data_IF_357721743084
#
_entry.id   IF_357721743084
#
_cell.length_a   1.000
_cell.length_b   1.000
_cell.length_c   1.000
_cell.angle_alpha   90.00
_cell.angle_beta   90.00
_cell.angle_gamma   90.00
#
_symmetry.space_group_name_H-M   'P 1'
#
loop_
_entity.id
_entity.type
_entity.pdbx_description
1 polymer ?
#
# COMPACT_ATOMS: atom_id res chain seq x y z
N UNK A 1 -53.53 -8.66 -6.52
CA UNK A 1 -52.68 -7.87 -6.46
C UNK A 1 -51.24 -7.97 -5.93
N UNK A 2 -50.69 -8.11 -6.58
CA UNK A 2 -48.78 -8.46 -6.37
C UNK A 2 -48.46 -7.36 -5.36
N UNK A 3 -47.85 -7.73 -4.86
CA UNK A 3 -46.99 -6.48 -3.56
C UNK A 3 -45.61 -7.00 -3.43
N UNK A 4 -44.70 -6.89 -4.61
CA UNK A 4 -43.60 -7.31 -4.24
C UNK A 4 -42.78 -7.05 -3.06
N UNK A 5 -41.96 -7.42 -2.25
CA UNK A 5 -41.02 -6.63 -0.82
C UNK A 5 -40.01 -6.32 -1.94
N UNK A 6 -39.78 -5.05 -1.76
CA UNK A 6 -38.48 -4.53 -2.34
C UNK A 6 -37.31 -4.86 -1.43
N UNK A 7 -36.41 -6.17 -2.04
CA UNK A 7 -35.26 -6.10 -2.02
C UNK A 7 -34.55 -4.54 -1.28
N UNK A 8 -34.88 -4.28 0.23
CA UNK A 8 -34.12 -3.49 0.36
C UNK A 8 -32.90 -4.16 1.22
N UNK A 9 -31.51 -3.88 0.07
CA UNK A 9 -30.12 -4.10 0.05
C UNK A 9 -30.11 -2.74 0.84
N UNK A 10 -30.20 -2.55 1.71
CA UNK A 10 -29.67 -1.85 2.73
C UNK A 10 -28.59 -2.00 3.24
N UNK A 11 -27.45 -2.51 2.53
CA UNK A 11 -25.85 -3.01 2.98
C UNK A 11 -25.51 -1.39 3.64
N UNK A 12 -25.88 -0.75 4.54
CA UNK A 12 -25.43 -0.01 5.65
C UNK A 12 -23.78 -0.57 5.99
N UNK A 13 -23.35 -0.02 5.17
CA UNK A 13 -21.69 -0.24 5.38
C UNK A 13 -21.19 0.90 6.54
N UNK A 14 -21.38 0.24 7.72
CA UNK A 14 -21.11 0.47 8.85
C UNK A 14 -19.81 0.33 8.02
N UNK A 15 -19.16 2.13 9.21
CA UNK A 15 -17.45 2.58 8.08
C UNK A 15 -16.31 1.56 8.37
N UNK A 16 -16.27 1.32 7.20
CA UNK A 16 -15.39 0.38 6.66
C UNK A 16 -14.06 0.26 7.40
N UNK A 17 -13.73 -0.68 8.49
CA UNK A 17 -12.85 -0.50 9.66
C UNK A 17 -11.59 -1.24 9.03
N UNK A 18 -10.63 -0.49 8.85
CA UNK A 18 -9.76 -0.77 8.10
C UNK A 18 -8.61 -1.62 9.11
N UNK A 19 -8.63 -2.63 9.07
CA UNK A 19 -7.32 -3.93 9.17
C UNK A 19 -6.52 -3.13 9.18
N UNK A 20 -5.70 -3.03 8.13
CA UNK A 20 -4.54 -2.53 8.34
C UNK A 20 -3.85 -2.44 6.68
N UNK A 21 -2.70 -1.60 6.64
CA UNK A 21 -2.02 -1.09 5.37
C UNK A 21 -0.85 -2.29 5.23
N UNK A 22 -0.95 -2.62 3.77
CA UNK A 22 -0.11 -3.87 3.05
C UNK A 22 1.07 -3.00 2.55
N UNK A 23 0.41 -2.33 1.09
CA UNK A 23 1.30 -2.00 0.22
C UNK A 23 1.03 -0.31 -0.27
N UNK A 24 2.30 0.35 -0.58
CA UNK A 24 2.20 1.73 -1.16
C UNK A 24 2.88 1.74 -2.50
N UNK A 25 1.76 2.48 -3.49
CA UNK A 25 2.36 2.56 -5.01
C UNK A 25 2.36 4.23 -5.41
N UNK A 26 3.27 4.61 -5.96
CA UNK A 26 2.69 5.49 -6.47
C UNK A 26 2.33 5.61 -7.84
N UNK A 27 0.99 6.56 -8.04
CA UNK A 27 0.06 6.42 -9.68
C UNK A 27 0.27 8.03 -9.89
N UNK A 28 0.41 7.96 -11.33
CA UNK A 28 0.00 9.33 -12.31
C UNK A 28 -1.51 9.06 -12.38
N UNK A 29 -2.02 10.17 -11.70
CA UNK A 29 -3.58 10.03 -11.96
C UNK A 29 -3.87 11.85 -12.41
N UNK A 30 -4.35 12.35 -13.70
CA UNK A 30 -4.75 13.75 -13.95
C UNK A 30 -3.54 14.45 -13.65
N UNK A 31 -1.99 13.45 -14.35
CA UNK A 31 -1.24 14.49 -14.53
C UNK A 31 -0.18 14.72 -13.22
N UNK A 32 -0.88 14.50 -12.33
CA UNK A 32 -0.72 14.72 -10.38
C UNK A 32 0.05 13.54 -9.90
N UNK A 33 0.96 13.26 -9.37
CA UNK A 33 1.60 12.38 -8.71
C UNK A 33 0.94 11.90 -7.25
N UNK A 34 0.04 10.92 -7.31
CA UNK A 34 -0.62 10.81 -6.35
C UNK A 34 -0.36 9.03 -5.99
N UNK A 35 -0.23 8.66 -4.25
CA UNK A 35 0.13 7.71 -3.33
C UNK A 35 -1.20 7.05 -3.44
N UNK A 36 -1.13 6.01 -3.56
CA UNK A 36 -2.32 4.83 -3.18
C UNK A 36 -1.83 3.93 -2.58
N UNK A 37 -2.62 3.44 -1.40
CA UNK A 37 -2.14 2.22 -0.09
C UNK A 37 -3.32 1.66 -0.70
N UNK A 38 -2.82 0.11 -0.17
CA UNK A 38 -3.52 -0.84 0.05
C UNK A 38 -4.07 -1.70 0.78
N UNK A 39 -5.52 -1.20 1.16
CA UNK A 39 -6.16 -1.48 2.68
C UNK A 39 -6.37 -2.91 2.66
N UNK A 40 -6.35 -3.26 3.35
CA UNK A 40 -7.44 -4.12 4.09
C UNK A 40 -8.59 -4.03 4.93
N UNK A 41 -9.53 -4.62 4.69
CA UNK A 41 -10.67 -4.27 5.56
C UNK A 41 -10.68 -5.29 6.64
N UNK A 42 -11.65 -5.23 7.95
CA UNK A 42 -12.17 -6.21 8.76
C UNK A 42 -12.81 -7.19 8.21
N UNK A 43 -12.79 -7.96 7.90
CA UNK A 43 -14.05 -8.99 8.19
C UNK A 43 -14.52 -9.43 6.90
N UNK A 44 -13.34 -8.54 5.85
CA UNK A 44 -14.07 -8.58 4.10
C UNK A 44 -12.57 -9.82 3.81
N UNK A 45 -13.21 -11.02 2.58
CA UNK A 45 -12.09 -11.42 2.61
C UNK A 45 -11.03 -10.82 1.34
N UNK A 46 -9.37 -10.81 0.79
CA UNK A 46 -8.47 -10.70 0.41
C UNK A 46 -8.90 -10.14 -1.22
N UNK A 47 -10.14 -10.48 -1.80
CA UNK A 47 -10.57 -10.57 -2.43
C UNK A 47 -11.16 -9.15 -3.11
N UNK A 48 -11.70 -8.42 -1.75
CA UNK A 48 -12.34 -7.27 -1.56
C UNK A 48 -11.61 -5.86 -0.99
N UNK A 49 -10.11 -6.56 -1.07
CA UNK A 49 -8.86 -5.66 -0.62
C UNK A 49 -8.65 -4.77 -1.95
N UNK A 50 -8.93 -2.97 -1.16
CA UNK A 50 -8.89 -1.92 -2.46
C UNK A 50 -7.50 -1.08 -2.29
N UNK A 51 -7.22 -0.01 -3.54
CA UNK A 51 -5.96 0.62 -3.34
C UNK A 51 -6.97 1.89 -3.67
N UNK A 52 -6.82 2.36 -2.13
CA UNK A 52 -7.70 3.96 -1.78
C UNK A 52 -6.30 5.04 -1.63
N UNK A 53 -6.76 5.85 -2.33
CA UNK A 53 -5.59 7.54 -1.67
C UNK A 53 -5.54 7.99 -0.72
N UNK A 54 -5.01 8.43 -0.19
CA UNK A 54 -5.10 9.04 1.26
C UNK A 54 -6.27 9.41 2.02
N UNK A 55 -6.46 10.26 1.07
CA UNK A 55 -8.00 11.24 1.27
C UNK A 55 -9.48 10.27 1.80
N UNK A 56 -9.39 9.02 0.87
CA UNK A 56 -10.70 8.14 1.07
C UNK A 56 -10.39 6.99 2.22
N UNK A 57 -9.47 7.09 3.13
CA UNK A 57 -9.34 6.17 3.91
C UNK A 57 -9.90 6.71 5.32
N UNK A 58 -10.82 5.99 6.16
CA UNK A 58 -11.01 6.47 7.04
C UNK A 58 -10.12 6.44 8.48
N UNK A 59 -9.80 7.33 9.27
CA UNK A 59 -8.51 6.97 9.87
C UNK A 59 -7.58 6.86 9.40
N UNK A 60 -7.01 7.23 8.27
CA UNK A 60 -5.84 7.09 7.48
C UNK A 60 -4.60 7.52 8.22
N UNK A 61 -4.52 8.29 9.05
CA UNK A 61 -3.60 8.83 8.98
C UNK A 61 -3.11 7.95 10.27
N UNK A 62 -3.53 7.35 11.48
CA UNK A 62 -3.37 6.37 12.10
C UNK A 62 -2.79 4.87 11.55
N UNK A 63 -3.14 4.83 10.72
CA UNK A 63 -2.34 3.85 10.26
C UNK A 63 -1.51 3.40 8.83
N UNK A 64 -1.43 5.28 8.22
CA UNK A 64 -0.28 5.69 7.81
C UNK A 64 0.87 5.82 8.71
N UNK A 65 0.38 6.07 9.93
CA UNK A 65 1.68 6.52 11.02
C UNK A 65 2.31 4.87 11.21
N UNK A 66 1.72 4.17 11.36
CA UNK A 66 2.06 2.68 11.60
C UNK A 66 2.49 1.79 10.25
N UNK A 67 2.36 2.04 8.98
CA UNK A 67 3.28 1.63 8.16
C UNK A 67 4.37 2.36 7.81
N UNK A 68 4.06 3.73 7.93
CA UNK A 68 5.20 4.19 7.70
C UNK A 68 6.18 3.91 8.97
N UNK A 69 6.19 3.80 9.78
CA UNK A 69 6.91 2.71 11.13
C UNK A 69 7.40 1.39 10.62
N UNK A 70 6.50 0.65 10.71
CA UNK A 70 6.68 -0.54 10.04
C UNK A 70 7.84 -0.64 9.01
N UNK A 71 7.56 0.09 7.36
CA UNK A 71 8.23 0.38 6.41
C UNK A 71 9.87 0.99 6.89
N UNK A 72 9.49 1.60 7.76
CA UNK A 72 11.50 1.99 8.25
C UNK A 72 11.72 0.96 9.24
N UNK A 73 11.36 0.62 10.13
CA UNK A 73 11.93 -0.85 11.03
C UNK A 73 12.46 -1.76 9.85
N UNK A 74 11.40 -2.13 9.01
CA UNK A 74 11.75 -3.52 7.93
C UNK A 74 13.25 -2.85 7.32
N UNK A 75 12.99 -2.02 6.89
CA UNK A 75 14.67 -1.16 6.22
C UNK A 75 15.51 -0.91 6.95
N UNK A 76 15.20 -1.05 8.16
CA UNK A 76 16.68 -0.47 9.03
C UNK A 76 17.29 -1.99 9.40
N UNK A 77 16.16 -3.43 9.62
CA UNK A 77 16.65 -4.65 9.77
C UNK A 77 17.42 -4.93 8.57
N UNK A 78 16.79 -4.89 7.32
CA UNK A 78 17.91 -5.00 6.11
C UNK A 78 19.40 -4.11 5.96
N UNK A 79 19.32 -3.17 6.28
CA UNK A 79 20.53 -2.17 6.70
C UNK A 79 20.95 -2.77 7.56
N UNK A 80 20.72 -3.77 8.93
CA UNK A 80 21.39 -4.01 9.87
C UNK A 80 21.85 -5.17 9.88
N UNK A 81 21.54 -6.12 9.10
CA UNK A 81 22.06 -7.30 7.86
C UNK A 81 22.81 -6.86 7.41
N UNK A 82 22.62 -5.96 6.51
CA UNK A 82 23.61 -5.35 5.72
C UNK A 82 25.13 -4.73 6.39
N UNK A 83 24.87 -4.23 7.41
CA UNK A 83 26.25 -3.47 7.86
C UNK A 83 26.68 -4.62 8.90
N UNK A 84 26.04 -5.69 10.01
CA UNK A 84 26.47 -7.23 10.07
C UNK A 84 27.29 -7.95 9.82
N UNK A 85 26.67 -7.73 7.48
CA UNK A 85 27.40 -9.01 6.99
C UNK A 85 28.87 -8.11 5.86
N UNK A 86 29.16 -7.10 6.67
CA UNK A 86 30.21 -5.76 6.07
C UNK A 86 30.19 -5.30 4.67
N UNK A 87 28.85 -5.41 4.43
CA UNK A 87 28.08 -4.61 3.41
C UNK A 87 28.27 -3.34 3.30
N UNK A 88 28.71 -2.84 2.06
CA UNK A 88 28.17 -0.76 2.60
C UNK A 88 27.25 -0.13 1.53
N UNK A 89 26.64 0.19 1.77
CA UNK A 89 25.91 1.11 0.96
C UNK A 89 25.95 1.44 -0.41
N UNK A 90 27.12 1.51 -0.49
CA UNK A 90 27.76 1.94 -2.04
C UNK A 90 28.00 0.67 -2.98
N UNK A 91 28.06 -0.05 -2.37
CA UNK A 91 28.60 -1.71 -3.45
C UNK A 91 27.07 -1.76 -4.56
N UNK A 92 26.10 -1.48 -3.85
CA UNK A 92 24.39 -1.71 -4.83
C UNK A 92 24.20 -0.66 -5.56
N UNK A 93 25.31 0.04 -6.28
CA UNK A 93 24.89 0.84 -7.47
C UNK A 93 24.35 -0.53 -8.44
N UNK A 94 23.03 -0.54 -9.50
CA UNK A 94 22.91 -1.45 -10.25
C UNK A 94 23.96 -1.43 -11.63
N UNK A 95 24.53 -2.15 -11.88
CA UNK A 95 25.87 -1.97 -12.86
C UNK A 95 24.87 -1.88 -14.38
N UNK A 96 24.68 -0.60 -14.78
CA UNK A 96 24.12 -0.21 -15.67
C UNK A 96 24.63 -1.11 -17.35
N UNK A 97 24.29 -1.72 -17.33
CA UNK A 97 24.54 -2.49 -18.60
C UNK A 97 24.25 -2.10 -19.98
N UNK A 98 24.61 -0.83 -19.91
CA UNK A 98 24.85 -0.21 -21.27
C UNK A 98 25.21 0.76 -21.84
N UNK A 99 26.25 0.01 -21.71
CA UNK A 99 27.81 1.11 -21.90
C UNK A 99 28.64 -0.43 -23.22
N UNK A 100 27.56 -1.09 -24.57
CA UNK A 100 28.97 -1.82 -25.28
C UNK A 100 27.58 -2.38 -26.80
N UNK A 101 27.52 -0.90 -27.29
CA UNK A 101 28.02 -1.67 -29.06
C UNK A 101 27.47 -0.56 -29.82
N UNK A 102 28.49 -0.17 -30.22
CA UNK A 102 28.74 0.74 -31.58
C UNK A 102 29.84 0.56 -32.24
N UNK A 103 30.69 -0.83 -33.02
CA UNK A 103 31.06 -0.56 -33.91
C UNK A 103 30.14 0.12 -35.46
#
# INVERSE_FOLDING_TARGET
MFHTPQDIVEVEYSPFQVKKMMKSRKIRLNEKGHRQHLVIFKNKPADKDKWLVEDEIPDGELYLRRFRASRRAEKSRVMSLFWRKGMSAWDSKPKDKNDSAIP
#
